data_IF_684955766200
#
_entry.id   IF_684955766200
#
_cell.length_a   1.000
_cell.length_b   1.000
_cell.length_c   1.000
_cell.angle_alpha   90.00
_cell.angle_beta   90.00
_cell.angle_gamma   90.00
#
_symmetry.space_group_name_H-M   'P 1'
#
loop_
_entity.id
_entity.type
_entity.pdbx_description
1 polymer ?
#
# COMPACT_ATOMS: atom_id res chain seq x y z
N UNK A 1 1.80 19.24 19.72
CA UNK A 1 1.19 19.29 18.35
C UNK A 1 1.78 19.70 17.57
N UNK A 2 2.32 19.38 16.63
CA UNK A 2 2.89 19.53 15.29
C UNK A 2 2.11 20.00 14.51
N UNK A 3 2.42 21.31 13.64
CA UNK A 3 1.23 21.82 13.08
C UNK A 3 1.72 22.38 11.61
N UNK A 4 1.16 22.26 10.51
CA UNK A 4 1.84 22.73 9.37
C UNK A 4 1.00 24.44 9.33
N UNK A 5 1.63 25.45 9.09
CA UNK A 5 0.93 26.58 8.86
C UNK A 5 0.75 26.38 6.69
N UNK A 6 -0.43 26.92 5.99
CA UNK A 6 0.00 26.84 4.91
C UNK A 6 -1.17 28.02 4.41
N UNK A 7 -0.29 29.20 3.94
CA UNK A 7 -0.66 29.87 3.02
C UNK A 7 -1.49 29.52 1.66
N UNK A 8 -2.30 29.64 1.18
CA UNK A 8 -2.75 29.35 0.10
C UNK A 8 -2.96 30.03 -0.95
N UNK A 9 -3.64 29.86 -2.11
CA UNK A 9 -3.55 31.13 -3.59
C UNK A 9 -2.07 31.41 -4.25
N UNK A 10 -1.48 30.08 -3.77
CA UNK A 10 -0.36 29.97 -4.73
C UNK A 10 -0.31 28.98 -5.75
N UNK A 11 -0.15 29.31 -7.77
CA UNK A 11 0.14 28.16 -8.27
C UNK A 11 1.48 27.83 -8.20
N UNK A 12 1.40 26.19 -8.19
CA UNK A 12 2.67 25.66 -8.41
C UNK A 12 3.36 25.35 -9.67
N UNK A 13 4.06 25.38 -9.41
CA UNK A 13 5.49 24.86 -10.88
C UNK A 13 6.57 24.46 -10.41
N UNK A 14 6.99 23.41 -11.11
CA UNK A 14 8.25 22.90 -11.42
C UNK A 14 8.25 20.98 -11.42
N UNK A 15 9.09 20.46 -10.85
CA UNK A 15 8.91 19.13 -11.48
C UNK A 15 9.30 18.18 -9.93
N UNK A 16 8.87 17.56 -9.84
CA UNK A 16 8.72 16.53 -8.46
C UNK A 16 9.29 15.48 -9.00
N UNK A 17 10.44 14.74 -8.45
CA UNK A 17 10.30 12.97 -8.46
C UNK A 17 9.40 12.47 -7.81
N UNK A 18 9.29 10.90 -8.10
CA UNK A 18 8.74 10.20 -7.26
C UNK A 18 9.24 9.39 -6.54
N UNK A 19 8.68 9.30 -5.27
CA UNK A 19 9.67 8.13 -4.51
C UNK A 19 9.11 6.71 -4.23
N UNK A 20 9.99 5.67 -4.02
CA UNK A 20 9.64 4.67 -3.90
C UNK A 20 8.01 4.44 -3.45
N UNK A 21 7.50 3.23 -3.72
CA UNK A 21 5.87 3.07 -3.46
C UNK A 21 5.91 2.30 -1.69
N UNK A 22 5.47 2.68 -0.63
CA UNK A 22 5.64 2.15 0.96
C UNK A 22 4.78 0.82 1.11
N UNK A 23 3.50 0.77 -0.65
CA UNK A 23 3.54 -0.01 -0.12
C UNK A 23 3.60 -1.42 -0.67
N UNK A 24 4.63 -0.93 -1.57
CA UNK A 24 5.70 -1.94 -2.45
C UNK A 24 6.86 -2.52 -1.30
N UNK A 25 7.42 -1.14 -0.59
CA UNK A 25 8.77 -1.93 0.27
C UNK A 25 8.23 -2.39 1.07
N UNK A 26 7.31 -2.44 1.91
CA UNK A 26 6.90 -3.59 3.07
C UNK A 26 6.68 -4.82 2.68
N UNK A 27 5.92 -5.54 1.67
CA UNK A 27 6.40 -6.71 1.24
C UNK A 27 7.22 -7.11 0.82
N UNK A 28 8.39 -6.27 0.41
CA UNK A 28 9.81 -6.52 -0.07
C UNK A 28 10.57 -6.87 1.01
N UNK A 29 10.74 -5.68 1.87
CA UNK A 29 11.33 -5.45 3.49
C UNK A 29 10.82 -7.20 4.29
N UNK A 30 9.50 -7.23 4.16
CA UNK A 30 9.20 -8.94 4.75
C UNK A 30 9.86 -9.87 4.08
N UNK A 31 9.80 -9.82 2.53
CA UNK A 31 10.46 -10.92 2.06
C UNK A 31 11.84 -11.41 2.16
N UNK A 32 12.80 -10.34 2.47
CA UNK A 32 14.03 -10.51 3.01
C UNK A 32 13.95 -11.49 4.06
N UNK A 33 13.07 -11.81 4.78
CA UNK A 33 13.01 -13.07 5.93
C UNK A 33 13.37 -14.69 5.27
N UNK A 34 12.84 -14.81 3.93
CA UNK A 34 13.31 -15.55 2.67
C UNK A 34 14.53 -15.87 2.47
N UNK A 35 15.34 -15.19 2.37
CA UNK A 35 16.78 -15.03 1.73
C UNK A 35 17.68 -15.75 2.50
N UNK A 36 18.56 -16.33 1.78
CA UNK A 36 20.05 -17.04 1.70
C UNK A 36 20.70 -16.09 1.92
N UNK A 37 21.20 -15.04 1.00
CA UNK A 37 21.96 -14.07 0.95
C UNK A 37 21.62 -12.52 2.11
N UNK A 38 22.48 -11.66 1.71
CA UNK A 38 22.01 -10.43 2.09
C UNK A 38 21.69 -9.80 1.26
N UNK A 39 20.14 -8.67 1.34
CA UNK A 39 19.32 -8.58 0.11
C UNK A 39 19.39 -6.71 0.57
N UNK A 40 19.72 -6.12 -1.12
CA UNK A 40 19.89 -5.03 -1.50
C UNK A 40 18.25 -4.74 -1.99
N UNK A 41 18.19 -3.39 -1.14
CA UNK A 41 17.17 -2.81 -1.29
C UNK A 41 17.07 -1.13 -1.47
N UNK A 42 16.75 -0.90 -2.73
CA UNK A 42 16.72 0.55 -3.23
C UNK A 42 15.52 1.64 -3.59
N UNK A 43 15.81 2.68 -3.62
CA UNK A 43 14.32 3.64 -3.83
C UNK A 43 13.60 3.44 -3.05
N UNK A 44 13.88 2.91 -1.50
CA UNK A 44 12.84 2.87 0.08
C UNK A 44 12.11 3.99 0.12
N UNK A 45 10.87 4.72 0.20
CA UNK A 45 10.57 5.80 0.81
C UNK A 45 11.08 6.24 1.94
N UNK A 46 11.39 6.92 2.54
CA UNK A 46 12.06 7.60 3.81
C UNK A 46 10.70 7.79 4.88
N UNK A 47 9.88 6.88 5.11
CA UNK A 47 8.28 7.14 5.67
C UNK A 47 8.50 6.30 7.12
N UNK A 48 7.88 6.11 8.15
CA UNK A 48 7.70 5.57 9.56
C UNK A 48 7.19 4.57 9.16
N UNK A 49 6.91 3.97 8.31
CA UNK A 49 6.10 2.71 8.29
C UNK A 49 7.26 1.83 8.02
N UNK A 50 8.16 1.99 6.81
CA UNK A 50 9.47 1.31 6.20
C UNK A 50 10.34 0.96 7.21
N UNK A 51 10.72 2.51 8.62
CA UNK A 51 11.69 2.25 9.75
C UNK A 51 11.20 1.90 10.84
N UNK A 52 9.45 1.44 10.87
CA UNK A 52 9.28 0.27 11.73
C UNK A 52 8.97 -1.08 11.58
N UNK A 53 8.98 -1.62 9.68
CA UNK A 53 9.32 -2.75 9.56
C UNK A 53 10.61 -2.74 9.63
N UNK A 54 11.41 -2.40 9.50
CA UNK A 54 12.79 -2.25 9.64
C UNK A 54 13.42 -2.60 11.32
N UNK A 55 12.69 -2.04 11.81
CA UNK A 55 12.70 -2.47 13.64
C UNK A 55 12.59 -3.57 14.19
N UNK A 56 10.98 -4.07 13.37
CA UNK A 56 10.51 -4.94 13.68
C UNK A 56 11.64 -6.35 12.93
N UNK A 57 11.78 -6.20 11.68
CA UNK A 57 13.10 -7.12 11.45
C UNK A 57 14.39 -7.07 12.24
N UNK A 58 14.89 -6.25 12.68
CA UNK A 58 15.66 -6.20 13.23
C UNK A 58 15.77 -6.34 14.59
N UNK A 59 14.70 -6.46 15.67
CA UNK A 59 13.83 -7.47 17.00
C UNK A 59 13.99 -8.98 16.63
N UNK A 60 13.89 -9.18 15.41
CA UNK A 60 13.97 -10.92 14.85
C UNK A 60 15.36 -11.33 14.90
N UNK A 61 15.64 -10.58 14.23
CA UNK A 61 17.49 -10.98 14.07
C UNK A 61 18.19 -10.35 13.13
N UNK A 62 17.66 -9.82 11.98
CA UNK A 62 18.17 -9.20 10.70
C UNK A 62 19.31 -8.22 11.15
N UNK A 63 20.45 -8.11 10.35
CA UNK A 63 21.34 -6.92 10.53
C UNK A 63 20.73 -6.22 9.28
N UNK A 64 20.47 -5.07 9.54
CA UNK A 64 20.34 -3.94 8.84
C UNK A 64 21.04 -3.13 8.69
N UNK A 65 21.73 -2.68 7.42
CA UNK A 65 22.63 -1.29 7.08
C UNK A 65 22.21 -0.46 6.11
N UNK A 66 21.82 0.67 6.80
CA UNK A 66 21.24 1.79 6.33
C UNK A 66 22.63 2.49 5.27
N UNK A 67 22.71 2.15 3.65
CA UNK A 67 23.49 2.86 3.29
C UNK A 67 23.67 4.58 2.53
N UNK A 68 21.75 4.56 2.55
CA UNK A 68 21.43 6.26 2.56
C UNK A 68 19.93 5.97 3.14
N UNK A 69 19.37 7.65 3.26
CA UNK A 69 17.90 7.14 3.28
C UNK A 69 16.74 6.52 2.58
N UNK A 70 17.32 6.39 1.27
CA UNK A 70 16.49 5.01 0.16
C UNK A 70 17.05 4.31 -0.17
N UNK A 71 18.26 3.69 0.59
CA UNK A 71 19.14 2.48 0.48
C UNK A 71 19.54 1.25 1.60
N UNK A 72 19.13 0.35 1.84
CA UNK A 72 19.19 -0.59 2.68
C UNK A 72 19.85 -2.22 2.31
N UNK A 73 20.44 -2.48 3.00
CA UNK A 73 21.03 -4.04 2.82
C UNK A 73 20.63 -4.63 4.17
N UNK A 74 19.76 -5.65 3.84
CA UNK A 74 19.11 -6.72 5.24
C UNK A 74 20.11 -8.46 5.30
N UNK A 75 21.00 -8.49 6.20
CA UNK A 75 20.85 -9.81 6.31
C UNK A 75 20.28 -10.67 7.26
N UNK A 76 19.51 -11.30 6.72
CA UNK A 76 17.99 -12.35 7.58
C UNK A 76 19.19 -14.00 8.04
N UNK A 77 20.04 -14.04 7.91
CA UNK A 77 20.44 -15.46 7.89
C UNK A 77 20.81 -15.64 9.53
N UNK A 78 20.55 -15.00 10.50
CA UNK A 78 20.82 -15.19 11.69
C UNK A 78 19.58 -14.58 12.31
N UNK A 79 18.39 -15.48 12.00
CA UNK A 79 16.93 -14.66 13.04
C UNK A 79 16.96 -15.76 14.22
N UNK A 80 17.03 -14.95 15.24
CA UNK A 80 16.92 -15.08 16.13
C UNK A 80 15.74 -15.62 17.27
N UNK A 81 14.45 -14.89 16.54
CA UNK A 81 12.96 -14.59 17.55
C UNK A 81 11.98 -14.75 16.18
N UNK A 82 11.11 -15.22 16.55
CA UNK A 82 10.00 -15.59 15.82
C UNK A 82 8.79 -14.98 16.40
N UNK A 83 8.93 -13.87 17.50
CA UNK A 83 7.96 -13.62 17.63
C UNK A 83 7.71 -11.78 17.72
N UNK A 84 6.81 -11.70 16.62
CA UNK A 84 6.70 -10.46 16.04
C UNK A 84 5.82 -9.24 17.80
N UNK A 85 6.30 -8.39 18.29
CA UNK A 85 5.93 -8.33 19.55
C UNK A 85 4.85 -6.77 19.61
N UNK A 86 3.54 -6.66 20.65
CA UNK A 86 2.94 -5.81 20.49
C UNK A 86 3.15 -4.11 20.15
N UNK A 87 4.37 -4.25 20.85
CA UNK A 87 5.19 -2.38 20.84
C UNK A 87 5.25 -2.14 19.35
N UNK A 88 5.62 -3.00 18.87
CA UNK A 88 5.83 -2.89 17.14
C UNK A 88 4.88 -2.61 16.58
N UNK A 89 3.67 -3.89 15.93
CA UNK A 89 2.78 -4.51 15.67
C UNK A 89 2.03 -2.84 15.97
N UNK A 90 1.67 -2.84 17.15
CA UNK A 90 0.58 -1.55 17.52
C UNK A 90 0.77 -0.47 16.19
N UNK A 91 1.97 -0.09 16.06
CA UNK A 91 1.95 1.13 15.83
C UNK A 91 2.15 1.16 14.30
N UNK A 92 1.85 -0.33 13.53
CA UNK A 92 1.84 -0.28 11.74
C UNK A 92 1.13 -2.06 11.79
N UNK A 93 0.05 -1.62 11.00
CA UNK A 93 -0.90 -3.22 10.51
C UNK A 93 0.17 -3.76 9.74
N UNK A 94 0.39 -3.18 8.83
CA UNK A 94 1.22 -4.00 7.94
C UNK A 94 2.33 -4.92 8.33
N UNK A 95 2.90 -5.03 9.74
CA UNK A 95 3.73 -6.15 10.29
C UNK A 95 3.15 -7.21 10.42
N UNK A 96 1.62 -7.34 10.14
CA UNK A 96 1.43 -8.90 9.69
C UNK A 96 1.79 -9.45 8.43
N UNK A 97 3.04 -9.09 7.90
CA UNK A 97 3.58 -9.89 6.50
C UNK A 97 4.56 -10.07 6.98
N UNK A 98 4.89 -10.26 7.86
CA UNK A 98 6.40 -11.35 8.81
C UNK A 98 5.43 -12.49 8.63
N UNK A 99 3.99 -12.75 8.66
CA UNK A 99 3.34 -14.14 9.51
C UNK A 99 3.86 -15.17 7.98
N UNK A 100 3.58 -15.05 6.93
CA UNK A 100 4.15 -16.18 6.06
C UNK A 100 5.25 -16.39 5.96
N UNK A 101 6.38 -15.06 5.13
CA UNK A 101 7.67 -15.78 5.84
C UNK A 101 8.50 -16.30 6.73
N UNK A 102 7.84 -15.98 8.03
CA UNK A 102 8.49 -16.84 9.02
C UNK A 102 7.83 -18.01 8.90
N UNK A 103 6.73 -18.16 9.37
CA UNK A 103 5.93 -19.67 9.14
C UNK A 103 6.52 -20.65 7.92
N UNK A 104 6.79 -19.69 6.66
CA UNK A 104 7.25 -20.35 5.94
C UNK A 104 8.72 -21.24 6.11
N UNK A 105 9.61 -20.73 6.42
CA UNK A 105 11.05 -20.32 6.82
C UNK A 105 12.13 -20.75 7.82
N UNK A 106 10.98 -20.81 9.03
CA UNK A 106 10.82 -21.39 10.59
C UNK A 106 9.85 -22.32 10.96
N UNK A 107 8.84 -22.76 10.69
CA UNK A 107 8.23 -23.35 10.76
C UNK A 107 7.14 -23.01 11.77
N UNK A 108 7.21 -21.80 12.91
CA UNK A 108 6.42 -21.44 14.33
C UNK A 108 7.13 -20.11 14.32
N UNK A 109 5.71 -18.91 14.31
CA UNK A 109 5.99 -17.69 14.74
C UNK A 109 4.45 -17.53 15.41
N UNK A 110 4.98 -16.19 16.77
CA UNK A 110 4.08 -15.65 17.07
C UNK A 110 3.66 -14.19 16.59
N UNK A 111 3.10 -13.85 16.03
CA UNK A 111 2.53 -12.56 15.50
C UNK A 111 1.65 -11.55 16.26
N UNK A 112 1.44 -10.60 17.14
CA UNK A 112 0.80 -9.80 17.55
C UNK A 112 -0.12 -9.16 16.85
N UNK A 113 -1.34 -9.82 16.97
CA UNK A 113 -2.52 -9.48 16.24
C UNK A 113 -2.72 -7.74 15.88
N UNK A 114 -2.83 -7.09 14.45
CA UNK A 114 -2.33 -5.24 14.38
C UNK A 114 -3.21 -4.86 15.52
N UNK A 115 -3.47 -3.83 15.78
CA UNK A 115 -4.22 -2.59 16.54
C UNK A 115 -5.29 -2.48 15.51
N UNK A 116 -6.53 -1.53 15.70
CA UNK A 116 -7.65 -1.23 15.09
C UNK A 116 -7.36 -0.55 14.30
N UNK A 117 -8.01 0.13 12.80
CA UNK A 117 -7.48 0.43 12.23
C UNK A 117 -8.45 2.17 11.78
N UNK A 118 -8.61 3.09 11.90
CA UNK A 118 -9.55 4.02 12.26
C UNK A 118 -10.65 3.99 10.56
N UNK A 119 -9.78 3.34 9.14
CA UNK A 119 -10.82 3.42 8.35
C UNK A 119 -11.70 2.17 8.31
N UNK A 120 -11.97 1.35 9.20
CA UNK A 120 -12.85 -0.02 8.99
C UNK A 120 -12.17 -1.16 10.01
N UNK A 121 -13.14 -1.94 10.36
CA UNK A 121 -12.56 -3.40 10.19
C UNK A 121 -11.51 -4.35 9.49
N UNK A 122 -10.62 -4.52 9.67
CA UNK A 122 -9.22 -5.42 8.74
C UNK A 122 -9.37 -6.89 9.45
N UNK A 123 -10.08 -7.35 9.45
CA UNK A 123 -9.78 -8.94 10.50
C UNK A 123 -8.83 -9.64 9.10
N UNK A 124 -7.95 -10.40 10.23
CA UNK A 124 -6.86 -10.91 9.42
C UNK A 124 -6.93 -12.44 9.41
N UNK A 125 -8.71 -12.69 9.61
CA UNK A 125 -8.95 -14.04 8.98
C UNK A 125 -8.70 -14.76 7.57
N UNK A 126 -8.78 -13.96 6.80
CA UNK A 126 -8.35 -14.22 5.11
C UNK A 126 -6.67 -14.77 5.35
N UNK A 127 -6.16 -13.86 6.76
CA UNK A 127 -4.69 -15.04 6.36
C UNK A 127 -4.34 -15.89 7.30
N UNK A 128 -4.76 -15.85 7.99
CA UNK A 128 -5.13 -17.28 8.75
C UNK A 128 -5.61 -18.64 8.56
N UNK A 129 -6.80 -18.41 7.50
CA UNK A 129 -7.44 -19.54 6.72
C UNK A 129 -6.84 -19.88 5.87
N UNK A 130 -5.84 -19.08 4.97
CA UNK A 130 -5.06 -19.25 3.84
C UNK A 130 -4.11 -20.21 4.27
N UNK A 131 -2.87 -19.51 5.35
CA UNK A 131 -2.27 -20.63 6.20
C UNK A 131 -3.16 -21.51 6.88
N UNK A 132 -3.87 -21.71 7.22
CA UNK A 132 -4.04 -23.31 7.84
C UNK A 132 -4.69 -24.16 6.91
N UNK A 133 -4.89 -23.71 5.62
CA UNK A 133 -5.10 -24.47 4.57
C UNK A 133 -3.80 -24.81 3.86
N UNK A 134 -2.68 -24.24 4.00
CA UNK A 134 -1.48 -24.31 3.62
C UNK A 134 -0.87 -25.57 4.90
N UNK A 135 -1.69 -25.95 5.61
CA UNK A 135 -1.01 -26.76 6.34
C UNK A 135 -0.57 -26.78 8.08
N UNK A 136 -0.71 -25.09 8.13
CA UNK A 136 -0.56 -24.67 9.76
C UNK A 136 -1.41 -24.62 10.61
N UNK A 137 -1.31 -24.96 11.57
CA UNK A 137 -2.24 -24.75 12.86
C UNK A 137 -2.13 -23.62 13.66
N UNK A 138 -2.87 -23.38 13.51
CA UNK A 138 -3.08 -21.66 14.46
C UNK A 138 -3.92 -21.38 15.08
N UNK A 139 -3.46 -20.96 16.38
CA UNK A 139 -4.48 -20.43 17.80
C UNK A 139 -4.48 -19.03 17.88
N UNK A 140 -5.30 -17.72 18.47
CA UNK A 140 -5.46 -17.20 18.66
C UNK A 140 -5.22 -16.88 20.54
N UNK A 141 -4.08 -16.62 21.17
CA UNK A 141 -3.86 -16.58 22.26
C UNK A 141 -3.38 -15.62 22.49
N UNK A 142 -3.64 -14.61 23.70
CA UNK A 142 -2.88 -13.59 24.75
C UNK A 142 -2.90 -12.36 23.35
N UNK A 143 -3.80 -12.51 22.65
CA UNK A 143 -3.52 -11.06 21.62
C UNK A 143 -2.64 -11.44 20.12
N UNK A 144 -2.29 -12.57 20.09
CA UNK A 144 -1.16 -12.88 19.55
C UNK A 144 -1.47 -14.21 18.65
N UNK A 145 -1.18 -13.74 17.11
CA UNK A 145 -1.57 -15.08 16.51
C UNK A 145 0.22 -16.24 16.38
N UNK A 146 -0.46 -17.43 17.04
CA UNK A 146 0.09 -18.00 17.23
C UNK A 146 0.01 -19.57 16.19
N UNK A 147 1.11 -19.63 15.35
CA UNK A 147 1.15 -20.38 14.48
C UNK A 147 2.17 -21.00 14.13
N UNK A 148 1.33 -22.48 14.51
CA UNK A 148 3.12 -23.99 14.12
C UNK A 148 2.79 -24.55 12.82
N UNK A 149 3.68 -24.58 11.58
CA UNK A 149 3.68 -25.84 10.41
C UNK A 149 4.98 -26.79 11.16
N UNK A 150 4.63 -28.00 11.63
CA UNK A 150 5.56 -28.58 11.95
C UNK A 150 5.91 -29.75 10.54
N UNK A 151 5.56 -29.92 9.96
CA UNK A 151 5.88 -30.79 8.51
C UNK A 151 6.25 -29.90 7.45
N UNK A 152 6.63 -28.00 7.44
CA UNK A 152 6.66 -27.26 6.39
C UNK A 152 5.01 -27.02 6.04
N UNK A 153 5.26 -25.47 5.37
CA UNK A 153 3.61 -25.27 4.25
C UNK A 153 3.27 -26.29 3.35
N UNK A 154 2.53 -26.67 3.25
CA UNK A 154 2.08 -27.48 1.85
C UNK A 154 1.53 -26.52 0.35
N UNK A 155 1.74 -26.50 -0.74
CA UNK A 155 1.12 -25.90 -1.99
C UNK A 155 -0.42 -26.35 -2.13
N UNK A 156 -1.35 -25.71 -2.27
CA UNK A 156 -2.77 -26.14 -2.02
C UNK A 156 -3.27 -24.53 -2.82
N UNK A 157 -4.66 -24.99 -3.29
CA UNK A 157 -5.67 -23.87 -3.63
C UNK A 157 -6.27 -23.58 -2.65
N UNK A 158 -6.23 -22.05 -2.78
CA UNK A 158 -6.58 -20.91 -1.96
C UNK A 158 -7.22 -19.75 -3.24
N UNK A 159 -8.64 -19.69 -2.43
CA UNK A 159 -9.86 -19.00 -2.64
C UNK A 159 -10.03 -17.56 -2.05
N UNK A 160 -9.75 -16.90 -2.41
CA UNK A 160 -10.23 -15.67 -1.74
C UNK A 160 -11.22 -15.01 -2.18
N UNK A 161 -12.88 -14.93 -1.16
CA UNK A 161 -13.74 -14.83 -0.99
C UNK A 161 -13.84 -12.98 -1.63
N UNK A 162 -12.78 -11.91 -0.81
CA UNK A 162 -12.79 -11.08 -0.99
C UNK A 162 -10.58 -10.83 -1.71
N UNK A 163 -10.75 -9.80 -2.64
CA UNK A 163 -9.52 -9.68 -2.90
C UNK A 163 -9.06 -8.89 -1.64
N UNK A 164 -7.62 -9.48 -1.46
CA UNK A 164 -6.92 -8.59 0.02
C UNK A 164 -5.54 -8.53 -0.61
N UNK A 165 -4.69 -7.43 -0.47
CA UNK A 165 -3.75 -7.13 -0.87
C UNK A 165 -2.53 -7.52 -0.04
N UNK A 166 -2.54 -7.91 1.07
CA UNK A 166 -1.79 -8.48 2.49
C UNK A 166 -1.59 -9.75 2.65
N UNK A 167 -3.50 -10.17 2.34
CA UNK A 167 -3.34 -11.44 2.67
C UNK A 167 -2.54 -12.35 1.86
N UNK A 168 -2.81 -11.47 -0.07
CA UNK A 168 -2.16 -12.15 -0.96
C UNK A 168 -0.51 -11.69 -1.17
N UNK A 169 -0.19 -11.06 -0.64
CA UNK A 169 1.29 -10.68 -0.02
C UNK A 169 1.83 -12.15 0.64
N UNK A 170 1.21 -12.11 1.84
CA UNK A 170 1.82 -12.81 2.89
C UNK A 170 1.41 -14.64 1.83
N UNK A 171 0.43 -14.65 1.10
CA UNK A 171 0.48 -16.15 0.70
C UNK A 171 1.29 -16.08 -0.33
N UNK A 172 1.50 -15.45 -1.06
CA UNK A 172 2.60 -15.36 -2.18
C UNK A 172 4.03 -15.92 -1.47
N UNK A 173 4.35 -15.18 -0.65
CA UNK A 173 6.06 -15.53 0.85
C UNK A 173 5.41 -16.35 0.98
N UNK A 174 4.51 -17.29 2.01
CA UNK A 174 4.32 -18.67 1.92
C UNK A 174 4.64 -19.22 1.44
N UNK A 175 3.49 -19.22 0.07
CA UNK A 175 3.93 -19.84 -1.01
C UNK A 175 5.10 -20.37 -1.87
N UNK A 176 6.07 -19.19 -1.68
CA UNK A 176 7.68 -18.93 -2.32
C UNK A 176 8.40 -19.90 -1.38
N UNK A 177 8.24 -20.53 -0.57
CA UNK A 177 9.32 -22.01 0.30
C UNK A 177 8.02 -22.75 0.84
N UNK A 178 6.84 -23.08 0.00
CA UNK A 178 5.74 -24.36 0.21
C UNK A 178 6.09 -25.38 -0.23
N UNK A 179 6.15 -26.90 -0.25
CA UNK A 179 6.16 -27.87 -0.61
C UNK A 179 4.94 -27.93 -1.72
N UNK A 180 5.94 -28.27 -3.09
CA UNK A 180 5.00 -28.22 -4.05
C UNK A 180 4.27 -26.95 -4.28
N UNK A 181 3.00 -26.81 -5.75
CA UNK A 181 2.35 -25.87 -6.24
C UNK A 181 0.98 -25.54 -5.36
N UNK A 182 1.21 -23.95 -5.24
CA UNK A 182 -0.19 -23.58 -4.76
C UNK A 182 -0.78 -22.30 -5.82
N UNK A 183 -2.24 -22.52 -5.90
CA UNK A 183 -2.84 -21.86 -6.79
C UNK A 183 -3.29 -20.51 -5.83
N UNK A 184 -3.65 -19.55 -5.86
CA UNK A 184 -4.20 -18.35 -5.64
C UNK A 184 -5.49 -17.88 -6.39
N UNK A 185 -7.10 -17.86 -6.12
CA UNK A 185 -7.80 -17.23 -6.92
C UNK A 185 -8.29 -16.26 -6.62
N UNK A 186 -8.75 -15.37 -7.00
CA UNK A 186 -9.01 -13.78 -6.65
C UNK A 186 -8.12 -13.51 -6.29
N UNK A 187 -6.79 -13.58 -6.86
CA UNK A 187 -5.55 -12.66 -6.39
C UNK A 187 -6.00 -10.96 -6.51
N UNK A 188 -4.79 -10.54 -5.33
CA UNK A 188 -4.73 -9.16 -5.47
C UNK A 188 -4.20 -8.41 -6.73
N UNK A 189 -4.46 -7.44 -7.74
CA UNK A 189 -3.55 -6.99 -9.48
C UNK A 189 -2.34 -5.95 -8.66
N UNK A 190 -2.15 -5.19 -7.94
CA UNK A 190 -1.77 -4.33 -7.31
C UNK A 190 -0.38 -4.47 -8.11
N UNK A 191 0.01 -2.86 -8.52
CA UNK A 191 1.91 -2.98 -8.64
C UNK A 191 2.65 -3.56 -7.85
N UNK A 192 1.92 -3.34 -6.66
CA UNK A 192 2.60 -3.84 -5.52
C UNK A 192 3.19 -4.77 -5.48
N UNK A 193 1.35 -5.96 -5.40
CA UNK A 193 1.69 -7.17 -5.52
C UNK A 193 2.74 -7.78 -6.65
N UNK A 194 2.56 -7.58 -7.93
CA UNK A 194 3.29 -7.56 -8.99
C UNK A 194 4.72 -7.78 -9.20
N UNK A 195 5.06 -6.58 -7.79
CA UNK A 195 6.31 -6.42 -7.87
C UNK A 195 6.87 -7.22 -7.08
N UNK A 196 6.42 -7.47 -6.14
CA UNK A 196 6.81 -8.86 -5.34
C UNK A 196 6.81 -10.33 -5.57
N UNK A 197 5.74 -10.48 -6.82
CA UNK A 197 5.79 -11.80 -7.49
C UNK A 197 7.11 -11.91 -8.27
N UNK A 198 7.45 -10.43 -8.88
CA UNK A 198 8.56 -10.18 -9.61
C UNK A 198 9.89 -10.32 -9.07
N UNK A 199 10.05 -10.09 -7.97
CA UNK A 199 11.01 -9.96 -7.24
C UNK A 199 11.53 -11.43 -6.56
N UNK A 200 10.09 -12.23 -6.33
CA UNK A 200 10.63 -13.60 -5.90
C UNK A 200 10.85 -14.66 -6.76
N UNK A 201 9.90 -13.91 -8.27
CA UNK A 201 10.59 -15.16 -9.57
C UNK A 201 12.26 -14.61 -9.73
N UNK A 202 12.69 -13.89 -9.65
CA UNK A 202 14.09 -13.25 -10.17
C UNK A 202 14.88 -14.02 -8.96
N UNK A 203 13.98 -14.28 -7.85
CA UNK A 203 15.11 -14.95 -6.41
C UNK A 203 15.16 -16.95 -6.43
N UNK A 204 14.31 -16.98 -7.52
CA UNK A 204 14.49 -18.51 -7.72
C UNK A 204 12.82 -18.72 -7.65
N UNK A 205 11.79 -18.51 -7.72
CA UNK A 205 10.50 -18.88 -7.44
C UNK A 205 9.86 -19.07 -8.94
N UNK A 206 9.36 -20.51 -9.20
CA UNK A 206 8.35 -20.55 -10.68
C UNK A 206 6.99 -19.73 -10.15
N UNK A 207 6.77 -18.16 -10.38
CA UNK A 207 5.23 -17.99 -10.24
C UNK A 207 4.64 -17.49 -11.75
N UNK A 208 3.63 -18.51 -12.26
CA UNK A 208 2.72 -17.70 -13.55
C UNK A 208 1.58 -17.13 -12.95
N UNK A 209 0.99 -16.49 -14.14
CA UNK A 209 -0.15 -15.43 -13.84
C UNK A 209 0.13 -13.98 -12.95
N UNK A 210 1.20 -13.45 -13.09
CA UNK A 210 1.73 -12.00 -12.31
C UNK A 210 0.60 -11.20 -12.63
N UNK A 211 0.02 -10.41 -12.38
CA UNK A 211 -0.40 -9.67 -12.87
C UNK A 211 -2.34 -9.87 -12.91
N UNK A 212 -2.58 -11.36 -12.83
CA UNK A 212 -3.75 -11.56 -12.88
C UNK A 212 -4.42 -11.77 -11.64
N UNK A 213 -5.72 -12.34 -11.90
CA UNK A 213 -6.37 -12.67 -10.18
C UNK A 213 -6.46 -14.45 -10.24
N UNK A 214 -5.19 -15.12 -10.96
CA UNK A 214 -5.02 -16.32 -10.78
C UNK A 214 -3.77 -16.80 -10.68
N UNK A 215 -2.89 -16.90 -9.72
CA UNK A 215 -1.63 -16.88 -9.47
C UNK A 215 -1.12 -18.46 -9.45
N UNK A 216 -0.17 -19.38 -10.15
CA UNK A 216 0.34 -20.45 -9.61
C UNK A 216 1.84 -19.87 -9.39
N UNK A 217 1.95 -20.95 -8.17
CA UNK A 217 3.29 -20.75 -7.31
C UNK A 217 3.80 -21.71 -6.87
N UNK A 218 4.94 -22.53 -7.28
CA UNK A 218 5.71 -23.49 -7.26
C UNK A 218 6.88 -23.27 -5.95
N UNK A 219 6.72 -23.66 -5.07
CA UNK A 219 7.26 -23.40 -4.00
C UNK A 219 8.82 -24.40 -3.97
N UNK A 220 9.49 -24.18 -3.28
CA UNK A 220 11.20 -24.16 -3.40
C UNK A 220 11.55 -25.30 -2.08
N UNK A 221 9.82 -26.34 -1.63
CA UNK A 221 10.57 -26.77 -0.37
C UNK A 221 11.65 -26.82 0.83
N UNK A 222 11.09 -25.13 1.39
CA UNK A 222 12.05 -24.68 2.22
C UNK A 222 13.46 -24.12 2.06
N UNK A 223 13.79 -24.49 0.94
CA UNK A 223 14.74 -24.03 -0.21
C UNK A 223 15.04 -22.38 0.41
N UNK A 224 15.71 -21.76 1.13
CA UNK A 224 16.05 -20.16 1.07
C UNK A 224 16.34 -19.10 -0.39
N UNK A 225 15.68 -18.58 -0.43
CA UNK A 225 15.96 -17.78 -1.77
C UNK A 225 17.05 -17.12 -1.84
N UNK A 226 17.39 -16.77 -3.23
CA UNK A 226 18.58 -16.20 -3.70
C UNK A 226 18.39 -14.75 -4.51
N UNK A 227 18.12 -13.68 -3.10
CA UNK A 227 17.42 -12.56 -4.27
C UNK A 227 18.71 -11.78 -4.79
N UNK A 228 18.39 -10.85 -5.90
CA UNK A 228 19.05 -10.01 -6.52
C UNK A 228 19.01 -8.45 -5.99
N UNK A 229 19.60 -7.72 -6.63
CA UNK A 229 19.52 -6.16 -5.65
C UNK A 229 17.91 -5.65 -6.52
N UNK A 230 17.16 -4.92 -5.29
CA UNK A 230 15.71 -4.86 -5.86
C UNK A 230 15.70 -3.10 -5.80
N UNK A 231 14.72 -2.84 -6.44
CA UNK A 231 14.50 -1.45 -6.62
C UNK A 231 13.12 -1.28 -7.17
N UNK A 232 12.47 -0.45 -5.57
CA UNK A 232 11.30 -0.05 -5.06
C UNK A 232 10.44 0.89 -6.62
N UNK A 233 9.32 -0.33 -6.94
CA UNK A 233 8.86 0.50 -8.23
C UNK A 233 8.00 1.88 -7.73
N UNK A 234 7.97 2.97 -8.15
CA UNK A 234 7.34 4.30 -7.89
C UNK A 234 6.07 4.37 -7.23
N UNK A 235 5.82 5.19 -6.34
CA UNK A 235 4.58 5.41 -5.85
C UNK A 235 3.68 6.09 -6.26
N UNK A 236 2.37 4.99 -6.87
CA UNK A 236 1.00 5.76 -7.80
C UNK A 236 0.28 6.72 -7.02
N UNK A 237 0.46 6.45 -5.50
CA UNK A 237 -0.94 7.38 -4.72
C UNK A 237 0.16 8.40 -4.43
N UNK A 238 1.40 8.86 -4.24
CA UNK A 238 2.00 10.06 -4.25
C UNK A 238 2.32 10.76 -5.93
N UNK A 239 2.31 10.01 -6.86
CA UNK A 239 2.18 10.75 -7.90
C UNK A 239 0.63 11.13 -8.45
N UNK A 240 -0.41 10.36 -7.47
CA UNK A 240 -1.73 10.88 -7.88
C UNK A 240 -1.67 12.40 -6.91
N UNK A 241 -1.15 11.93 -5.67
CA UNK A 241 -1.14 13.21 -4.95
C UNK A 241 -0.97 14.14 -5.44
N UNK A 242 0.31 14.40 -5.83
CA UNK A 242 0.97 15.49 -6.63
C UNK A 242 -0.34 15.77 -7.91
N UNK A 243 -0.43 15.15 -8.68
CA UNK A 243 -1.25 15.23 -9.79
C UNK A 243 -1.98 15.69 -9.56
N UNK A 244 -3.49 16.00 -8.33
CA UNK A 244 -4.36 16.22 -7.48
C UNK A 244 -3.94 17.49 -7.13
N UNK A 245 -2.68 17.67 -6.55
CA UNK A 245 -2.32 19.37 -6.00
C UNK A 245 -2.12 20.05 -6.96
N UNK A 246 -1.54 19.56 -8.51
CA UNK A 246 -1.33 20.99 -9.71
C UNK A 246 -3.07 21.05 -9.79
N UNK A 247 -3.91 20.12 -9.84
CA UNK A 247 -5.57 20.24 -10.42
C UNK A 247 -6.24 21.23 -9.49
N UNK A 248 -5.96 20.48 -8.27
CA UNK A 248 -6.85 21.90 -7.45
C UNK A 248 -6.45 23.14 -7.90
N UNK A 249 -5.00 23.34 -7.34
CA UNK A 249 -4.15 24.70 -8.23
C UNK A 249 -4.58 24.98 -9.49
N UNK A 250 -4.68 24.66 -10.28
CA UNK A 250 -4.92 24.92 -11.70
C UNK A 250 -3.74 25.31 -11.71
N UNK A 251 -2.70 24.11 -11.49
CA UNK A 251 -1.30 24.83 -12.00
C UNK A 251 -0.36 24.01 -13.12
N UNK A 252 0.67 24.01 -13.47
CA UNK A 252 1.50 23.25 -14.51
C UNK A 252 2.36 22.26 -13.75
N UNK A 253 1.96 21.15 -13.45
CA UNK A 253 3.46 20.72 -12.90
C UNK A 253 4.08 18.87 -13.39
N UNK A 254 5.36 19.10 -13.42
CA UNK A 254 5.59 17.73 -14.17
C UNK A 254 6.28 16.58 -12.81
N UNK A 255 5.55 15.31 -12.88
CA UNK A 255 6.40 14.42 -12.28
C UNK A 255 6.97 13.55 -12.87
N UNK A 256 8.17 13.15 -12.69
CA UNK A 256 9.68 12.12 -12.98
C UNK A 256 9.72 11.21 -11.81
N UNK A 257 10.05 10.47 -12.29
CA UNK A 257 10.69 8.78 -11.71
C UNK A 257 9.13 8.17 -11.76
N UNK A 258 8.13 8.11 -12.94
CA UNK A 258 6.88 7.52 -12.32
C UNK A 258 6.64 6.51 -13.87
N UNK A 259 5.62 5.53 -13.05
CA UNK A 259 5.14 4.73 -14.13
C UNK A 259 3.76 5.20 -14.48
N UNK A 260 3.24 5.52 -15.43
CA UNK A 260 1.69 6.10 -16.37
C UNK A 260 0.92 4.91 -16.01
N UNK A 261 1.27 3.76 -16.06
CA UNK A 261 -0.05 2.61 -16.50
C UNK A 261 -0.15 2.31 -15.32
N UNK A 262 0.43 2.12 -14.19
CA UNK A 262 0.13 2.36 -12.48
C UNK A 262 -1.08 3.43 -12.11
N UNK A 263 -1.17 4.29 -13.20
CA UNK A 263 -2.19 5.65 -12.80
C UNK A 263 -3.30 5.31 -13.54
N UNK A 264 -3.80 4.73 -15.07
CA UNK A 264 -4.38 4.83 -15.88
C UNK A 264 -6.11 5.29 -15.27
N UNK A 265 -6.62 4.57 -14.16
CA UNK A 265 -7.80 5.19 -13.85
C UNK A 265 -8.05 6.82 -12.90
N UNK A 266 -7.00 6.89 -12.39
CA UNK A 266 -6.37 8.49 -11.99
C UNK A 266 -6.16 9.48 -13.44
N UNK A 267 -5.47 9.10 -14.10
CA UNK A 267 -5.02 10.02 -15.75
C UNK A 267 -6.34 9.82 -16.40
N UNK A 268 -7.26 9.09 -16.24
CA UNK A 268 -8.48 9.09 -16.85
C UNK A 268 -9.17 10.05 -16.34
N UNK A 269 -9.40 10.02 -15.18
CA UNK A 269 -10.40 10.72 -14.41
C UNK A 269 -10.10 12.10 -14.48
N UNK A 270 -8.83 12.50 -14.67
CA UNK A 270 -8.37 13.82 -14.77
C UNK A 270 -8.88 14.41 -15.65
N UNK A 271 -8.49 13.25 -16.82
CA UNK A 271 -8.77 14.21 -18.26
C UNK A 271 -10.61 13.92 -18.27
N UNK A 272 -11.32 13.13 -17.51
CA UNK A 272 -12.73 13.73 -18.18
C UNK A 272 -12.83 14.73 -17.20
N UNK A 273 -12.04 14.96 -15.86
CA UNK A 273 -12.49 16.16 -15.30
C UNK A 273 -12.44 17.70 -16.07
N UNK A 274 -11.33 17.44 -16.57
CA UNK A 274 -11.04 18.98 -18.02
C UNK A 274 -9.57 19.05 -18.19
N UNK A 275 -8.99 17.92 -17.21
CA UNK A 275 -7.56 18.25 -17.73
C UNK A 275 -6.30 17.97 -18.76
N UNK A 276 -5.67 18.52 -18.99
CA UNK A 276 -4.63 18.33 -20.19
C UNK A 276 -3.38 17.27 -19.40
N UNK A 277 -3.52 15.95 -20.24
CA UNK A 277 -2.09 15.41 -19.73
C UNK A 277 -1.16 14.86 -20.53
N UNK A 278 0.02 15.30 -20.38
CA UNK A 278 0.81 14.84 -21.40
C UNK A 278 1.88 13.57 -20.85
N UNK A 279 2.19 12.46 -21.54
CA UNK A 279 3.05 11.34 -20.85
C UNK A 279 4.26 11.41 -21.82
N UNK A 280 5.33 11.43 -21.34
CA UNK A 280 6.85 11.07 -21.96
C UNK A 280 7.16 10.16 -21.39
N UNK A 281 7.47 8.89 -21.45
CA UNK A 281 8.41 7.99 -20.90
C UNK A 281 8.01 8.17 -19.95
N UNK A 282 9.16 7.97 -19.10
CA UNK A 282 8.20 7.89 -17.38
C UNK A 282 8.19 8.99 -16.79
N UNK A 283 7.64 10.06 -17.14
CA UNK A 283 7.05 11.26 -17.05
C UNK A 283 5.89 11.41 -17.05
N UNK A 284 4.75 12.50 -16.09
CA UNK A 284 3.31 12.85 -16.52
C UNK A 284 3.43 14.22 -16.14
N UNK A 285 2.78 14.98 -17.03
CA UNK A 285 2.70 16.60 -17.02
C UNK A 285 1.14 16.69 -16.64
N UNK A 286 0.98 17.30 -15.96
CA UNK A 286 -0.51 17.96 -15.85
C UNK A 286 -0.46 19.73 -16.21
N UNK A 287 -1.36 20.00 -17.10
CA UNK A 287 -1.76 21.24 -17.86
C UNK A 287 -2.87 21.82 -17.01
N UNK A 288 -3.09 23.22 -16.66
CA UNK A 288 -4.11 23.67 -16.56
C UNK A 288 -5.78 23.49 -17.05
N UNK A 289 -6.55 23.48 -16.36
CA UNK A 289 -8.08 23.60 -17.30
C UNK A 289 -8.67 24.72 -17.69
N UNK A 290 -9.35 24.88 -18.32
CA UNK A 290 -10.17 26.18 -18.35
C UNK A 290 -11.50 25.98 -17.79
N UNK A 291 -11.64 24.98 -17.45
CA UNK A 291 -13.20 24.45 -17.17
C UNK A 291 -12.98 23.45 -16.70
N UNK A 292 -13.84 22.79 -15.15
CA UNK A 292 -13.64 21.80 -14.24
C UNK A 292 -14.78 21.33 -14.52
N UNK A 293 -14.92 19.85 -14.49
CA UNK A 293 -16.40 19.37 -15.03
C UNK A 293 -16.71 18.59 -13.48
N UNK A 294 -18.01 18.17 -12.89
CA UNK A 294 -18.39 17.41 -12.40
C UNK A 294 -17.92 16.15 -12.84
N UNK A 295 -17.70 14.55 -11.71
CA UNK A 295 -17.52 13.49 -12.21
C UNK A 295 -17.76 12.86 -10.95
N UNK A 296 -17.83 11.37 -11.32
CA UNK A 296 -18.33 10.12 -10.26
C UNK A 296 -17.14 8.96 -10.27
N UNK A 297 -16.73 8.51 -8.71
CA UNK A 297 -16.20 7.58 -8.94
C UNK A 297 -16.51 6.67 -8.00
N UNK A 298 -16.31 5.11 -7.93
CA UNK A 298 -16.68 4.13 -7.13
C UNK A 298 -15.24 3.93 -7.15
N UNK A 299 -14.41 3.47 -5.70
CA UNK A 299 -13.53 3.04 -5.37
C UNK A 299 -13.95 1.97 -5.83
N UNK A 300 -12.66 1.30 -6.16
CA UNK A 300 -12.49 -0.40 -6.17
C UNK A 300 -11.14 -0.87 -6.14
N UNK A 301 -10.59 -2.42 -6.10
CA UNK A 301 -9.73 -3.06 -6.79
C UNK A 301 -8.75 -2.32 -7.56
N UNK A 302 -7.44 -2.43 -7.28
CA UNK A 302 -6.60 -2.64 -9.24
C UNK A 302 -7.12 -3.33 -10.15
N UNK A 303 -7.18 -2.85 -11.34
CA UNK A 303 -7.34 -1.65 -11.75
C UNK A 303 -8.31 -0.07 -11.78
N UNK A 304 -9.43 -0.75 -11.05
CA UNK A 304 -10.16 0.39 -10.76
C UNK A 304 -9.51 1.65 -9.72
N UNK A 305 -10.65 2.06 -9.81
CA UNK A 305 -10.09 3.73 -8.97
C UNK A 305 -9.64 3.48 -7.53
N UNK A 306 -8.48 4.03 -7.09
CA UNK A 306 -7.96 3.24 -6.22
C UNK A 306 -8.48 4.33 -4.57
N UNK A 307 -8.78 3.65 -3.45
CA UNK A 307 -9.66 4.38 -2.28
C UNK A 307 -8.57 4.91 -1.76
N UNK A 308 -6.81 4.91 -2.03
CA UNK A 308 -6.03 5.99 -1.55
C UNK A 308 -6.23 7.16 -2.18
N UNK A 309 -6.90 7.47 -3.17
CA UNK A 309 -7.07 8.44 -3.67
C UNK A 309 -8.35 9.09 -3.75
N UNK A 310 -8.79 8.74 -2.91
CA UNK A 310 -10.42 9.17 -2.77
C UNK A 310 -10.74 10.43 -1.90
N UNK A 311 -9.44 10.60 -0.95
CA UNK A 311 -9.93 12.07 -0.09
C UNK A 311 -9.58 13.46 -1.52
N UNK A 312 -8.55 12.96 -1.99
CA UNK A 312 -7.88 14.01 -3.05
C UNK A 312 -8.78 14.45 -4.60
N UNK A 313 -9.27 13.54 -4.57
CA UNK A 313 -10.51 13.73 -5.88
C UNK A 313 -11.58 14.52 -4.78
N UNK A 314 -12.07 13.86 -3.53
CA UNK A 314 -13.34 14.55 -2.91
C UNK A 314 -12.66 16.36 -2.74
N UNK A 315 -11.58 16.42 -2.73
CA UNK A 315 -11.23 18.15 -2.55
C UNK A 315 -11.20 18.35 -3.71
N UNK A 316 -10.80 17.47 -4.43
CA UNK A 316 -10.89 18.83 -5.89
C UNK A 316 -12.35 18.58 -6.82
N UNK A 317 -13.31 17.69 -6.33
CA UNK A 317 -14.86 17.60 -6.70
C UNK A 317 -15.19 19.47 -6.39
N UNK A 318 -14.96 19.94 -5.08
CA UNK A 318 -15.39 20.95 -4.62
C UNK A 318 -14.77 21.98 -5.13
N UNK A 319 -14.27 21.87 -6.55
CA UNK A 319 -13.96 23.49 -7.28
C UNK A 319 -14.47 22.40 -8.70
N UNK A 320 -14.91 21.80 -8.64
CA UNK A 320 -15.44 21.46 -10.11
C UNK A 320 -17.12 22.00 -10.16
N UNK A 321 -17.10 22.52 -11.46
CA UNK A 321 -18.93 22.77 -11.92
C UNK A 321 -20.07 21.67 -11.59
N UNK A 322 -21.05 21.97 -10.87
CA UNK A 322 -22.28 20.91 -10.45
C UNK A 322 -21.71 19.66 -9.55
N UNK A 323 -22.75 18.75 -8.97
CA UNK A 323 -22.23 17.72 -8.45
C UNK A 323 -21.64 16.23 -8.53
N UNK A 324 -20.79 16.07 -7.94
CA UNK A 324 -19.74 14.84 -8.36
C UNK A 324 -20.57 14.25 -6.91
N UNK A 325 -20.42 12.86 -7.75
CA UNK A 325 -20.10 11.57 -6.43
C UNK A 325 -18.99 10.48 -6.45
N UNK A 326 -19.16 10.03 -4.87
CA UNK A 326 -17.66 9.38 -4.86
C UNK A 326 -18.69 8.55 -3.79
N UNK A 327 -18.41 7.23 -4.31
CA UNK A 327 -18.88 5.82 -3.61
C UNK A 327 -17.72 5.25 -3.09
N UNK A 328 -17.64 5.04 -1.62
CA UNK A 328 -16.48 4.05 -1.12
C UNK A 328 -17.06 2.67 -1.03
N UNK A 329 -16.04 1.42 -1.47
CA UNK A 329 -16.85 0.49 -1.53
C UNK A 329 -15.95 -0.53 -0.67
N UNK A 330 -14.38 -0.38 -0.48
CA UNK A 330 -13.30 -1.21 0.54
C UNK A 330 -13.46 -0.08 2.01
N UNK A 331 -13.61 0.56 2.37
CA UNK A 331 -13.13 0.72 3.89
C UNK A 331 -14.62 1.82 4.13
N UNK A 332 -15.41 1.03 5.26
CA UNK A 332 -16.71 1.79 5.70
C UNK A 332 -16.36 3.21 6.29
N UNK A 333 -15.33 3.13 7.13
CA UNK A 333 -15.25 4.60 7.76
C UNK A 333 -14.20 5.64 7.12
N UNK A 334 -13.92 5.69 5.87
CA UNK A 334 -13.14 5.84 5.12
C UNK A 334 -13.40 7.86 4.36
N UNK A 335 -14.43 8.58 5.48
CA UNK A 335 -15.20 9.51 5.03
C UNK A 335 -14.58 10.64 6.33
N UNK A 336 -13.54 10.10 7.07
CA UNK A 336 -13.31 11.31 8.23
C UNK A 336 -12.53 12.79 7.95
N UNK A 337 -12.13 13.05 6.93
CA UNK A 337 -11.81 14.33 5.79
C UNK A 337 -13.21 15.10 5.54
N UNK A 338 -14.42 14.25 5.71
CA UNK A 338 -15.47 15.21 4.95
C UNK A 338 -15.50 16.44 5.86
N UNK A 339 -15.61 16.00 7.54
CA UNK A 339 -15.55 16.97 8.53
C UNK A 339 -14.73 18.45 8.02
N UNK A 340 -13.38 17.89 7.54
CA UNK A 340 -12.39 18.99 7.78
C UNK A 340 -12.86 19.57 6.51
N UNK A 341 -13.06 19.03 5.27
CA UNK A 341 -13.40 19.63 4.08
C UNK A 341 -14.29 20.78 4.44
N UNK A 342 -15.62 20.40 4.86
CA UNK A 342 -16.63 20.97 5.40
C UNK A 342 -16.44 22.13 6.20
N UNK A 343 -15.38 22.65 7.27
CA UNK A 343 -14.81 23.76 8.02
C UNK A 343 -14.28 24.39 7.07
N UNK A 344 -13.55 24.06 6.14
CA UNK A 344 -13.33 24.99 4.97
C UNK A 344 -14.26 25.59 3.92
N UNK A 345 -15.56 24.64 4.17
CA UNK A 345 -17.01 25.82 3.26
C UNK A 345 -17.20 24.88 2.10
N UNK A 346 -16.55 23.45 2.12
CA UNK A 346 -17.35 22.61 0.95
C UNK A 346 -18.60 21.99 1.14
N UNK A 347 -19.46 21.66 0.69
CA UNK A 347 -20.60 21.94 0.67
C UNK A 347 -20.78 19.77 0.06
N UNK A 348 -20.64 19.08 1.26
CA UNK A 348 -20.35 17.66 0.60
C UNK A 348 -21.43 17.14 2.04
N UNK A 349 -22.72 15.92 0.74
CA UNK A 349 -23.69 15.43 1.86
C UNK A 349 -22.85 13.57 2.17
N UNK A 350 -23.03 12.81 2.96
CA UNK A 350 -23.23 11.76 3.04
C UNK A 350 -24.40 10.82 3.57
N UNK A 351 -24.37 10.08 2.48
CA UNK A 351 -25.34 8.98 2.60
C UNK A 351 -24.83 7.78 2.58
N UNK A 352 -24.79 7.02 4.18
CA UNK A 352 -24.21 5.44 4.00
C UNK A 352 -22.57 5.88 3.42
N UNK A 353 -21.74 4.98 2.40
CA UNK A 353 -21.06 5.06 1.68
C UNK A 353 -20.63 5.66 0.48
N UNK A 354 -21.63 6.63 0.26
CA UNK A 354 -21.32 7.52 -1.00
C UNK A 354 -21.60 9.22 -0.36
N UNK A 355 -20.81 9.49 -0.97
CA UNK A 355 -20.66 11.38 -0.62
C UNK A 355 -21.37 11.78 -2.06
N UNK A 356 -21.88 13.19 -1.81
CA UNK A 356 -22.41 14.02 -3.01
C UNK A 356 -21.24 15.78 -2.41
N UNK A 357 -20.82 16.26 -3.56
CA UNK A 357 -19.93 16.78 -3.53
C UNK A 357 -20.70 18.10 -4.25
N UNK A 358 -21.23 19.21 -3.61
CA UNK A 358 -21.86 20.62 -4.26
C UNK A 358 -20.79 21.25 -4.81
N UNK A 359 -19.97 21.41 -5.86
CA UNK A 359 -19.17 22.80 -6.71
C UNK A 359 -19.76 23.48 -7.60
N UNK A 360 -19.00 24.79 -7.50
CA UNK A 360 -17.94 25.18 -7.02
C UNK A 360 -17.77 25.73 -5.75
N UNK A 361 -17.30 25.05 -4.61
CA UNK A 361 -17.20 25.65 -3.32
C UNK A 361 -16.68 27.19 -3.43
N UNK A 362 -16.55 28.01 -2.47
CA UNK A 362 -16.10 29.24 -2.17
C UNK A 362 -15.63 28.74 -0.64
N UNK A 363 -14.17 28.15 -0.81
CA UNK A 363 -13.65 27.63 0.43
C UNK A 363 -12.34 28.91 1.10
N UNK A 364 -12.69 29.00 2.33
CA UNK A 364 -12.01 29.76 2.97
C UNK A 364 -10.85 28.85 4.32
N UNK A 365 -10.35 29.87 4.40
CA UNK A 365 -9.13 29.50 5.28
C UNK A 365 -9.28 29.15 6.75
N UNK A 366 -9.05 27.97 7.54
CA UNK A 366 -9.59 27.07 8.97
C UNK A 366 -8.50 26.16 9.42
N UNK A 367 -8.62 26.46 10.69
CA UNK A 367 -7.98 25.26 11.58
C UNK A 367 -8.34 23.92 11.14
N UNK A 368 -7.93 23.16 10.49
CA UNK A 368 -8.16 21.61 10.27
C UNK A 368 -7.02 20.51 10.96
N UNK A 369 -7.72 19.16 11.03
CA UNK A 369 -7.03 18.65 11.68
C UNK A 369 -6.98 17.19 10.42
N UNK A 370 -5.91 16.99 10.06
CA UNK A 370 -5.53 16.36 9.38
C UNK A 370 -5.22 15.00 9.97
N UNK A 371 -6.60 14.58 9.00
CA UNK A 371 -7.52 13.16 9.54
C UNK A 371 -7.11 12.42 8.30
N UNK A 372 -6.17 11.31 9.04
CA UNK A 372 -5.61 10.58 7.95
C UNK A 372 -6.19 8.86 7.85
N UNK A 373 -6.77 8.24 7.12
CA UNK A 373 -7.61 6.78 7.21
C UNK A 373 -6.72 6.08 7.34
N UNK A 374 -5.15 6.41 7.49
CA UNK A 374 -4.49 5.60 7.77
C UNK A 374 -3.59 5.80 8.60
N UNK A 375 -2.94 4.76 9.60
CA UNK A 375 -1.82 5.73 10.65
C UNK A 375 -0.80 6.41 10.47
N UNK A 376 -0.66 7.35 9.30
CA UNK A 376 0.49 8.09 9.53
C UNK A 376 0.46 9.20 9.70
N UNK A 377 0.25 9.58 10.71
CA UNK A 377 0.52 10.93 11.49
C UNK A 377 2.01 10.91 11.69
N UNK A 378 2.69 10.08 11.59
CA UNK A 378 4.50 10.13 11.75
C UNK A 378 4.85 10.78 10.18
N UNK A 379 4.38 10.22 9.22
CA UNK A 379 5.00 10.99 8.07
C UNK A 379 4.89 11.70 7.44
N UNK A 380 4.12 13.26 8.31
CA UNK A 380 4.49 14.71 8.21
C UNK A 380 5.42 14.80 9.29
N UNK A 381 6.32 14.14 10.06
CA UNK A 381 7.58 14.18 10.65
C UNK A 381 8.18 14.51 10.19
N UNK A 382 9.05 13.51 9.15
CA UNK A 382 9.79 13.14 8.11
C UNK A 382 10.01 14.60 7.61
N UNK A 383 10.35 15.37 7.82
CA UNK A 383 10.34 16.74 6.55
C UNK A 383 11.20 17.78 7.15
#
# INVERSE_FOLDING_TARGET
>A
MDFLQIKGGALLKGEVSISGSKNAALPILSSALLAKNEVQIQNLPFVADVKTLAKLLEHLGSNITWESNHKVRIDSSRIIHTKAIYDIVRKMRASILVLGPLLARFRQCEVSLPGGCAIGARPVDLHIKAMEKMGAQIVIQGGYIVANAPNGLSGTRIVFDKITVTGCENVIMAAALAKGKTQIINAAREPEVVQLCEVLKEAGVEIEGIGTSDLEIMGTDGEALDFKPIRVIPDRIEAGTYLCAGAITNSQIKLTDVNPHHLDAILDKLKEIGFGIQIKNQSIEILPAKKLHHFDIITTEYPGFPTDMQAQFMALATQCEGTSSIQETLFENRFMHVSELKRLGAQITLNGNSASIVGKSNLIGADVMATRSEEHTSELQSH
#
